data_IF_903371350028
#
_entry.id   IF_903371350028
#
_cell.length_a   1.000
_cell.length_b   1.000
_cell.length_c   1.000
_cell.angle_alpha   90.00
_cell.angle_beta   90.00
_cell.angle_gamma   90.00
#
_symmetry.space_group_name_H-M   'P 1'
#
loop_
_entity.id
_entity.type
_entity.pdbx_description
1 polymer ?
#
# COMPACT_ATOMS: atom_id res chain seq x y z
N UNK A 1 -4.78 12.67 -17.15
CA UNK A 1 -3.79 11.71 -16.78
C UNK A 1 -4.45 11.02 -17.12
N UNK A 2 -3.52 9.61 -17.24
CA UNK A 2 -3.86 7.87 -18.17
C UNK A 2 -4.29 7.75 -16.73
N UNK A 3 -5.57 6.47 -16.96
CA UNK A 3 -5.65 5.75 -15.95
C UNK A 3 -5.01 4.48 -15.46
N UNK A 4 -3.98 4.49 -15.52
CA UNK A 4 -2.66 4.12 -15.35
C UNK A 4 -2.17 4.98 -14.27
N UNK A 5 -1.84 6.25 -14.10
CA UNK A 5 -1.25 6.89 -13.33
C UNK A 5 -2.40 7.31 -12.52
N UNK A 6 -3.36 7.77 -12.65
CA UNK A 6 -4.94 7.46 -11.56
C UNK A 6 -4.48 6.72 -10.62
N UNK A 7 -4.67 5.31 -11.60
CA UNK A 7 -4.99 3.70 -10.48
C UNK A 7 -3.63 3.62 -9.21
N UNK A 8 -2.27 4.24 -9.89
CA UNK A 8 -0.75 4.22 -9.27
C UNK A 8 -1.15 5.36 -8.15
N UNK A 9 -1.71 6.25 -8.07
CA UNK A 9 -1.86 7.78 -7.16
C UNK A 9 -2.67 7.34 -5.91
N UNK A 10 -3.90 6.07 -6.50
CA UNK A 10 -5.03 6.00 -5.56
C UNK A 10 -4.73 4.81 -4.91
N UNK A 11 -3.62 3.63 -5.40
CA UNK A 11 -2.57 2.51 -5.14
C UNK A 11 -1.54 3.38 -4.09
N UNK A 12 -1.14 4.54 -3.86
CA UNK A 12 -0.11 4.93 -2.87
C UNK A 12 -1.13 5.81 -2.04
N UNK A 13 -2.32 6.41 -2.12
CA UNK A 13 -3.40 6.84 -1.11
C UNK A 13 -3.67 5.39 -0.34
N UNK A 14 -3.42 4.53 -0.67
CA UNK A 14 -4.23 2.86 0.23
C UNK A 14 -2.76 2.26 0.63
N UNK A 15 -1.65 2.97 0.07
CA UNK A 15 -0.73 2.12 0.62
C UNK A 15 -0.63 3.41 2.08
N UNK A 16 -0.35 4.53 2.10
CA UNK A 16 -0.28 5.82 3.60
C UNK A 16 -1.28 5.20 4.28
N UNK A 17 -2.28 4.54 4.40
CA UNK A 17 -3.74 4.11 5.18
C UNK A 17 -3.39 3.01 5.50
N UNK A 18 -2.88 1.92 4.70
CA UNK A 18 -2.06 0.70 5.06
C UNK A 18 -1.24 0.63 6.22
N UNK A 19 -0.60 1.40 5.76
CA UNK A 19 1.04 1.78 6.59
C UNK A 19 0.92 1.99 7.58
N UNK A 20 -0.29 2.93 7.74
CA UNK A 20 -0.84 3.71 9.49
C UNK A 20 -1.30 2.74 9.93
N UNK A 21 -2.16 2.00 9.65
CA UNK A 21 -2.69 1.02 10.29
C UNK A 21 -1.74 -0.15 11.01
N UNK A 22 -0.94 -0.65 9.96
CA UNK A 22 0.04 -1.96 10.19
C UNK A 22 0.71 -0.66 11.91
N UNK A 23 1.17 0.09 11.48
CA UNK A 23 2.09 0.79 12.47
C UNK A 23 1.33 1.14 13.91
N UNK A 24 -0.14 1.26 13.68
CA UNK A 24 -1.03 0.91 14.86
C UNK A 24 -0.83 -0.31 15.42
N UNK A 25 -0.87 -1.30 14.72
CA UNK A 25 -1.26 -2.24 15.21
C UNK A 25 0.28 -3.06 15.74
N UNK A 26 1.24 -2.66 15.13
CA UNK A 26 2.72 -2.58 15.74
C UNK A 26 3.46 -2.20 17.16
N UNK A 27 2.40 -1.01 17.52
CA UNK A 27 2.35 -0.61 18.99
C UNK A 27 1.85 -1.58 19.36
N UNK A 28 0.71 -2.17 19.65
CA UNK A 28 0.19 -2.54 20.16
C UNK A 28 0.50 -4.72 20.32
N UNK A 29 1.37 -4.94 19.73
CA UNK A 29 2.49 -6.07 19.63
C UNK A 29 3.60 -5.92 21.23
N UNK A 30 3.71 -7.34 21.47
CA UNK A 30 4.86 -7.17 22.30
C UNK A 30 5.95 -7.72 21.99
N UNK A 31 6.09 -8.42 20.54
CA UNK A 31 6.86 -9.13 20.22
C UNK A 31 7.95 -8.57 19.41
N UNK A 32 9.09 -8.42 19.45
CA UNK A 32 9.77 -7.60 18.69
C UNK A 32 10.30 -7.74 17.43
N UNK A 33 10.20 -9.10 16.62
CA UNK A 33 10.64 -9.77 15.53
C UNK A 33 8.80 -9.59 14.78
N UNK A 34 7.86 -9.70 15.38
CA UNK A 34 6.35 -9.15 14.70
C UNK A 34 6.11 -7.78 14.55
N UNK A 35 7.08 -6.84 15.25
CA UNK A 35 6.81 -5.18 14.81
C UNK A 35 7.71 -4.88 13.53
N UNK A 36 8.37 -6.13 13.73
CA UNK A 36 9.58 -5.54 12.77
C UNK A 36 8.98 -6.21 11.15
N UNK A 37 8.76 -7.26 11.18
CA UNK A 37 7.26 -8.05 10.38
C UNK A 37 6.50 -6.83 9.74
N UNK A 38 5.88 -6.27 10.62
CA UNK A 38 4.31 -5.41 10.05
C UNK A 38 4.91 -3.97 9.65
N UNK A 39 6.35 -3.51 10.60
CA UNK A 39 6.67 -2.37 9.76
C UNK A 39 7.37 -2.46 8.15
N UNK A 40 8.57 -3.67 8.14
CA UNK A 40 8.83 -4.07 6.43
C UNK A 40 7.58 -4.20 5.67
N UNK A 41 6.46 -5.01 5.88
CA UNK A 41 5.31 -5.48 5.27
C UNK A 41 4.68 -4.36 4.94
N UNK A 42 3.89 -3.16 5.92
CA UNK A 42 3.95 -1.65 5.59
C UNK A 42 4.68 -0.76 4.51
N UNK A 43 6.09 -0.97 5.11
CA UNK A 43 6.69 0.06 3.41
C UNK A 43 6.97 -0.90 2.47
N UNK A 44 6.44 -2.11 1.93
CA UNK A 44 6.23 -2.58 1.10
C UNK A 44 5.05 -2.07 0.33
N UNK A 45 4.31 -2.00 0.74
CA UNK A 45 2.70 -1.63 0.25
C UNK A 45 2.85 -0.63 -0.69
N UNK A 46 3.85 0.67 -0.43
CA UNK A 46 3.81 2.03 -0.97
C UNK A 46 5.03 1.65 -2.65
N UNK A 47 5.22 0.28 -2.58
CA UNK A 47 5.20 -0.27 -4.06
C UNK A 47 4.49 -0.91 -4.52
N UNK A 48 4.21 -1.83 -4.04
CA UNK A 48 3.05 -3.02 -4.24
C UNK A 48 1.66 -2.51 -4.92
N UNK A 49 1.07 -1.72 -3.79
CA UNK A 49 -0.18 -1.03 -4.33
C UNK A 49 -0.11 -0.42 -5.29
N UNK A 50 0.99 0.88 -5.46
CA UNK A 50 1.13 2.01 -6.99
C UNK A 50 1.07 1.01 -8.03
N UNK A 51 1.70 0.26 -7.82
CA UNK A 51 2.37 -0.89 -8.85
C UNK A 51 0.84 -1.74 -9.43
N UNK A 52 0.15 -2.24 -8.27
CA UNK A 52 -1.28 -2.77 -8.84
C UNK A 52 -2.02 -1.88 -9.35
N UNK A 53 -1.86 -0.89 -8.70
CA UNK A 53 -3.04 0.46 -9.46
C UNK A 53 -2.41 0.89 -10.56
N UNK A 54 -1.48 0.83 -10.92
CA UNK A 54 -1.11 1.11 -12.40
C UNK A 54 -1.47 0.65 -13.47
N UNK A 55 -1.86 -1.14 -12.78
CA UNK A 55 -2.11 -2.31 -13.98
C UNK A 55 -3.69 -2.52 -14.07
N UNK A 56 -4.04 -2.11 -12.80
CA UNK A 56 -5.84 -1.89 -12.32
C UNK A 56 -6.50 -1.37 -12.89
N UNK A 57 -6.20 0.07 -12.98
CA UNK A 57 -7.03 1.46 -13.26
C UNK A 57 -7.34 1.22 -15.07
N UNK A 58 -6.71 1.29 -16.13
CA UNK A 58 -6.97 0.91 -17.67
C UNK A 58 -7.91 -0.08 -17.08
N UNK A 59 -7.54 -1.39 -16.65
CA UNK A 59 -8.60 -2.60 -17.01
C UNK A 59 -9.86 -1.96 -16.26
N UNK A 60 -10.56 -0.88 -15.25
CA UNK A 60 -11.67 -0.46 -14.95
C UNK A 60 -12.11 0.48 -15.53
N UNK A 61 -11.25 1.29 -16.04
CA UNK A 61 -11.25 2.45 -16.88
C UNK A 61 -11.94 2.02 -19.02
N UNK A 62 -11.19 1.11 -19.44
CA UNK A 62 -11.67 0.43 -20.56
C UNK A 62 -10.75 1.02 -21.16
N UNK A 63 -9.88 0.92 -20.35
CA UNK A 63 -8.05 2.00 -21.38
C UNK A 63 -7.02 0.62 -21.70
#
# INVERSE_FOLDING_TARGET
MSAALIGALVGLVVAVVDFALLRMLAGRVELAETKRVLNVVGMLQFVLLPVAGWFVGPLIAGE
#
